data_IF_919476665388
#
_entry.id   IF_919476665388
#
_cell.length_a   1.000
_cell.length_b   1.000
_cell.length_c   1.000
_cell.angle_alpha   90.00
_cell.angle_beta   90.00
_cell.angle_gamma   90.00
#
_symmetry.space_group_name_H-M   'P 1'
#
loop_
_entity.id
_entity.type
_entity.pdbx_description
1 polymer ?
#
# COMPACT_ATOMS: atom_id res chain seq x y z
N UNK A 1 -7.99 8.17 -14.48
CA UNK A 1 -8.49 6.79 -14.32
C UNK A 1 -9.90 6.37 -13.98
N UNK A 2 -10.50 5.70 -14.67
CA UNK A 2 -11.86 5.17 -13.97
C UNK A 2 -12.26 4.70 -12.33
N UNK A 3 -12.39 5.31 -11.92
CA UNK A 3 -12.82 5.06 -10.11
C UNK A 3 -13.74 4.19 -10.00
N UNK A 4 -13.58 2.68 -9.20
CA UNK A 4 -14.50 1.36 -9.31
C UNK A 4 -14.11 1.01 -7.38
N UNK A 5 -15.77 0.52 -6.98
CA UNK A 5 -15.84 -0.21 -5.83
C UNK A 5 -14.88 -1.29 -6.03
N UNK A 6 -13.69 -1.29 -5.25
CA UNK A 6 -12.93 -1.94 -4.57
C UNK A 6 -13.95 -4.06 -3.68
N UNK A 7 -13.35 -4.35 -4.50
CA UNK A 7 -14.04 -5.82 -4.07
C UNK A 7 -13.86 -6.02 -2.40
N UNK A 8 -14.61 -7.31 -1.98
CA UNK A 8 -14.82 -7.35 -0.77
C UNK A 8 -13.65 -7.67 -0.38
N UNK A 9 -12.87 -8.59 -0.98
CA UNK A 9 -11.46 -9.60 -0.80
C UNK A 9 -10.45 -8.55 -0.86
N UNK A 10 -10.05 -7.58 -1.50
CA UNK A 10 -9.21 -6.62 -1.12
C UNK A 10 -9.25 -5.77 -0.18
N UNK A 11 -10.47 -5.28 0.41
CA UNK A 11 -10.70 -4.47 1.59
C UNK A 11 -10.38 -5.20 2.62
N UNK A 12 -11.19 -6.91 2.18
CA UNK A 12 -11.28 -7.65 3.66
C UNK A 12 -9.31 -8.30 3.86
N UNK A 13 -8.70 -8.28 2.77
CA UNK A 13 -7.33 -8.17 2.95
C UNK A 13 -6.29 -7.51 3.60
N UNK A 14 -6.50 -6.20 3.12
CA UNK A 14 -6.19 -4.90 3.88
C UNK A 14 -6.59 -5.43 5.48
N UNK A 15 -7.48 -5.14 5.60
CA UNK A 15 -8.41 -5.50 7.04
C UNK A 15 -7.58 -6.86 7.78
N UNK A 16 -8.03 -7.68 7.58
CA UNK A 16 -6.78 -9.06 7.47
C UNK A 16 -5.19 -8.85 8.01
N UNK A 17 -4.70 -8.07 7.22
CA UNK A 17 -3.33 -7.65 7.38
C UNK A 17 -2.53 -7.14 8.56
N UNK A 18 -4.11 -5.70 8.64
CA UNK A 18 -3.57 -5.12 9.70
C UNK A 18 -4.35 -6.27 11.03
N UNK A 19 -4.90 -6.61 10.77
CA UNK A 19 -5.28 -7.52 12.41
C UNK A 19 -4.27 -8.35 12.75
N UNK A 20 -3.86 -8.99 11.56
CA UNK A 20 -2.94 -10.14 12.25
C UNK A 20 -1.65 -10.01 12.50
N UNK A 21 -1.09 -8.46 11.86
CA UNK A 21 -0.28 -7.88 12.16
C UNK A 21 -0.19 -6.61 13.55
N UNK A 22 -1.11 -6.79 14.41
CA UNK A 22 -1.79 -6.00 15.19
C UNK A 22 -1.34 -4.18 14.76
N UNK A 23 -1.52 -3.55 13.81
CA UNK A 23 -0.83 -2.82 13.44
C UNK A 23 -1.57 -1.58 14.61
N UNK A 24 -0.85 -0.42 14.63
CA UNK A 24 -1.62 0.74 15.80
C UNK A 24 -1.62 1.57 14.55
N UNK A 25 -2.31 2.99 15.25
CA UNK A 25 -2.41 4.07 14.49
C UNK A 25 -2.04 5.21 16.03
N UNK A 26 -1.10 5.32 16.56
CA UNK A 26 -0.60 5.84 17.81
C UNK A 26 -1.35 7.72 17.85
N UNK A 27 -1.03 7.82 16.78
CA UNK A 27 -1.46 9.57 16.54
C UNK A 27 -3.08 9.56 16.82
N UNK A 28 -4.08 8.39 16.79
CA UNK A 28 -5.20 8.54 16.49
C UNK A 28 -6.06 7.50 17.77
N UNK A 29 -5.25 7.23 18.89
CA UNK A 29 -5.42 6.86 19.95
C UNK A 29 -6.51 5.60 19.94
N UNK A 30 -6.39 4.94 18.89
CA UNK A 30 -7.08 3.90 18.43
C UNK A 30 -6.12 2.22 18.81
N UNK A 31 -6.94 1.63 19.49
CA UNK A 31 -6.45 -0.05 19.78
C UNK A 31 -7.02 -0.95 18.93
N UNK A 32 -6.43 -1.24 18.05
CA UNK A 32 -6.79 -2.39 16.93
C UNK A 32 -6.73 -3.88 17.36
N UNK A 33 -7.15 -4.20 18.61
CA UNK A 33 -6.80 -5.49 18.86
C UNK A 33 -8.10 -6.11 18.98
N UNK A 34 -8.16 -8.02 18.38
CA UNK A 34 -9.13 -8.54 18.80
C UNK A 34 -9.80 -8.76 17.01
N UNK A 35 -10.66 -9.68 17.28
CA UNK A 35 -11.47 -10.43 15.98
C UNK A 35 -12.18 -9.34 15.79
N UNK A 36 -12.73 -8.21 16.02
CA UNK A 36 -14.01 -7.08 15.86
C UNK A 36 -13.55 -5.99 15.17
N UNK A 37 -12.12 -5.60 15.25
CA UNK A 37 -11.46 -4.82 14.38
C UNK A 37 -10.94 -4.94 12.88
N UNK A 38 -11.15 -6.21 12.49
CA UNK A 38 -11.52 -6.46 11.17
C UNK A 38 -12.68 -5.50 10.29
N UNK A 39 -14.07 -6.23 10.51
CA UNK A 39 -14.88 -5.43 10.12
C UNK A 39 -15.09 -4.24 10.09
N UNK A 40 -14.33 -3.29 11.28
CA UNK A 40 -14.16 -1.90 11.89
C UNK A 40 -13.67 -1.34 10.92
N UNK A 41 -12.18 -1.71 10.75
CA UNK A 41 -11.12 -1.68 9.43
C UNK A 41 -11.14 -1.38 8.06
N UNK A 42 -12.20 -2.75 7.60
CA UNK A 42 -12.94 -3.24 6.69
C UNK A 42 -14.00 -1.95 5.96
N UNK A 43 -14.94 -1.64 6.73
CA UNK A 43 -16.02 -0.65 6.92
C UNK A 43 -15.38 1.04 6.79
N UNK A 44 -14.38 1.47 7.16
CA UNK A 44 -13.52 2.54 7.27
C UNK A 44 -13.14 2.63 5.80
N UNK A 45 -12.37 1.16 5.32
CA UNK A 45 -11.63 1.49 4.31
C UNK A 45 -12.91 1.64 2.58
N UNK A 46 -14.11 0.87 2.99
CA UNK A 46 -15.15 0.46 2.38
C UNK A 46 -15.53 2.22 2.38
N UNK A 47 -16.43 2.68 3.04
CA UNK A 47 -16.15 4.25 3.22
C UNK A 47 -15.69 5.08 2.64
N UNK A 48 -14.45 5.36 2.49
CA UNK A 48 -13.80 6.31 1.84
C UNK A 48 -13.36 5.49 0.16
N UNK A 49 -13.97 4.28 -0.30
CA UNK A 49 -13.76 4.04 -1.44
C UNK A 49 -15.42 4.06 -2.12
N UNK A 50 -16.52 4.41 -1.43
CA UNK A 50 -17.71 4.81 -2.09
C UNK A 50 -18.08 6.10 -1.93
N UNK A 51 -17.24 6.93 -1.00
CA UNK A 51 -17.15 8.18 -1.27
C UNK A 51 -16.02 8.87 -2.32
N UNK A 52 -15.29 8.16 -2.87
CA UNK A 52 -14.53 8.23 -4.22
C UNK A 52 -15.55 8.06 -5.51
N UNK A 53 -16.00 6.93 -5.50
CA UNK A 53 -17.24 6.11 -6.33
C UNK A 53 -18.31 7.14 -6.51
N UNK A 54 -18.93 7.64 -5.60
CA UNK A 54 -20.01 9.02 -5.27
C UNK A 54 -19.70 9.94 -6.10
N UNK A 55 -18.27 10.49 -5.64
CA UNK A 55 -17.78 11.91 -6.03
C UNK A 55 -17.96 11.80 -7.72
N UNK A 56 -17.10 10.90 -8.04
CA UNK A 56 -16.89 10.44 -9.31
C UNK A 56 -18.12 10.32 -10.63
N UNK A 57 -19.14 9.72 -9.75
CA UNK A 57 -20.16 9.27 -10.60
C UNK A 57 -21.42 9.76 -10.25
N UNK A 58 -21.37 10.71 -9.37
CA UNK A 58 -22.46 11.30 -8.70
C UNK A 58 -23.87 9.79 -8.04
N UNK A 59 -24.75 10.50 -7.15
CA UNK A 59 -25.23 8.97 -6.50
C UNK A 59 -25.86 7.94 -7.62
N UNK A 60 -24.34 7.03 -6.38
CA UNK A 60 -24.40 5.61 -7.37
C UNK A 60 -25.00 4.79 -6.00
N UNK A 61 -26.27 4.08 -6.68
CA UNK A 61 -26.88 3.23 -5.46
C UNK A 61 -25.64 1.84 -5.48
N UNK A 62 -25.06 1.86 -4.34
CA UNK A 62 -24.10 0.47 -3.95
C UNK A 62 -25.20 -0.48 -4.00
N UNK A 63 -25.68 -1.64 -4.82
CA UNK A 63 -25.97 -2.85 -4.38
C UNK A 63 -25.71 -3.93 -3.53
N UNK A 64 -24.37 -3.97 -3.73
CA UNK A 64 -23.36 -4.94 -3.10
C UNK A 64 -23.09 -4.62 -1.58
N UNK A 65 -23.62 -5.14 -0.45
CA UNK A 65 -23.40 -4.45 1.24
C UNK A 65 -21.65 -5.32 0.76
N UNK A 66 -20.59 -4.36 1.56
CA UNK A 66 -19.48 -4.66 1.99
C UNK A 66 -19.41 -5.64 3.40
N UNK A 67 -19.08 -7.16 3.25
CA UNK A 67 -18.86 -8.33 3.89
C UNK A 67 -17.36 -7.96 4.15
N UNK A 68 -17.49 -7.91 5.47
CA UNK A 68 -15.44 -8.68 5.83
C UNK A 68 -15.89 -9.77 5.66
N UNK A 69 -14.44 -10.39 4.82
CA UNK A 69 -13.98 -11.73 5.02
C UNK A 69 -13.11 -12.57 6.01
N UNK A 70 -13.09 -12.56 7.06
CA UNK A 70 -11.81 -13.18 7.55
C UNK A 70 -11.02 -14.01 6.85
N UNK A 71 -9.54 -13.97 6.57
CA UNK A 71 -8.55 -14.49 5.80
C UNK A 71 -7.49 -15.22 6.34
N UNK A 72 -7.49 -16.46 6.44
CA UNK A 72 -6.29 -17.42 7.68
C UNK A 72 -5.21 -17.46 7.03
N UNK A 73 -5.12 -17.21 5.60
CA UNK A 73 -3.97 -16.93 4.89
C UNK A 73 -3.80 -15.74 4.04
N UNK A 74 -2.64 -15.03 4.09
CA UNK A 74 -2.35 -13.62 3.84
C UNK A 74 -1.30 -13.66 2.51
N UNK A 75 -1.70 -12.67 1.46
CA UNK A 75 -0.69 -12.95 0.53
C UNK A 75 0.97 -12.44 1.01
N UNK A 76 2.03 -12.50 0.33
CA UNK A 76 3.05 -11.90 0.46
C UNK A 76 3.46 -10.38 0.51
N UNK A 77 4.07 -9.85 1.33
CA UNK A 77 4.26 -8.34 1.45
C UNK A 77 4.14 -7.90 0.37
N UNK A 78 4.84 -8.06 -0.97
CA UNK A 78 4.93 -7.51 -2.76
C UNK A 78 3.29 -7.48 -3.07
N UNK A 79 2.45 -8.51 -2.46
CA UNK A 79 1.19 -8.60 -3.18
C UNK A 79 -0.22 -7.68 -2.02
N UNK A 80 0.40 -7.47 -0.64
CA UNK A 80 -0.49 -6.46 0.23
C UNK A 80 0.44 -4.82 -0.22
N UNK A 81 2.15 -4.59 -0.69
CA UNK A 81 2.03 -3.64 -1.38
C UNK A 81 1.25 -2.68 -2.45
N UNK A 82 0.94 -3.96 -3.56
CA UNK A 82 0.12 -3.91 -4.65
C UNK A 82 -1.35 -3.60 -4.38
N UNK A 83 -2.13 -4.35 -3.35
CA UNK A 83 -2.78 -3.97 -3.02
C UNK A 83 -3.55 -2.48 -2.48
N UNK A 84 -2.47 -2.44 -1.13
CA UNK A 84 -2.68 -0.79 -0.76
C UNK A 84 -2.27 0.59 -2.02
N UNK A 85 -1.10 0.08 -3.10
CA UNK A 85 -1.10 0.75 -4.03
C UNK A 85 -2.79 0.80 -5.21
N UNK A 86 -3.26 0.01 -5.33
CA UNK A 86 -4.32 -0.04 -6.08
C UNK A 86 -5.70 0.49 -5.59
N UNK A 87 -5.81 0.62 -4.12
CA UNK A 87 -6.66 0.85 -3.49
C UNK A 87 -6.55 2.33 -3.42
N UNK A 88 -5.23 3.00 -3.06
CA UNK A 88 -5.12 4.26 -3.41
C UNK A 88 -5.54 4.81 -4.64
N UNK A 89 -5.20 4.30 -5.65
CA UNK A 89 -5.58 4.67 -7.04
C UNK A 89 -7.45 4.83 -7.36
N UNK A 90 -8.09 3.99 -6.37
CA UNK A 90 -9.72 4.34 -6.88
C UNK A 90 -9.94 5.88 -5.50
N UNK A 91 -9.01 5.82 -4.85
CA UNK A 91 -9.54 7.23 -4.23
C UNK A 91 -8.84 8.33 -4.54
N UNK A 92 -8.19 8.18 -6.11
CA UNK A 92 -7.68 9.51 -6.77
C UNK A 92 -8.74 10.25 -6.93
N UNK A 93 -9.12 11.71 -7.05
CA UNK A 93 -9.75 12.43 -7.22
C UNK A 93 -10.57 13.23 -5.41
N UNK A 94 -10.27 12.64 -4.59
CA UNK A 94 -11.08 12.96 -3.50
C UNK A 94 -9.73 13.78 -2.40
N UNK A 95 -9.94 14.97 -2.72
CA UNK A 95 -9.25 15.63 -2.25
C UNK A 95 -8.63 15.92 -1.01
N UNK A 96 -9.82 15.33 0.11
CA UNK A 96 -9.39 15.33 1.53
C UNK A 96 -9.04 13.62 1.95
N UNK A 97 -8.67 12.74 0.79
CA UNK A 97 -8.26 11.66 1.22
C UNK A 97 -7.21 11.15 2.33
N UNK A 98 -6.04 12.14 2.34
CA UNK A 98 -5.20 11.97 2.95
C UNK A 98 -5.68 12.61 5.02
N UNK A 99 -6.45 13.04 4.68
CA UNK A 99 -6.94 13.02 6.22
C UNK A 99 -7.88 12.28 6.81
N UNK A 100 -8.56 11.78 5.64
CA UNK A 100 -9.39 10.38 5.97
C UNK A 100 -8.50 8.94 6.76
N UNK A 101 -8.98 8.43 7.88
CA UNK A 101 -8.65 7.59 8.72
C UNK A 101 -8.24 6.32 7.83
N UNK A 102 -9.12 6.46 6.49
CA UNK A 102 -8.65 4.79 5.50
C UNK A 102 -6.98 5.58 4.74
N UNK A 103 -6.87 6.56 5.01
CA UNK A 103 -5.39 6.92 4.16
C UNK A 103 -3.81 6.27 5.40
N UNK A 104 -4.56 6.73 6.72
CA UNK A 104 -3.85 6.42 7.72
C UNK A 104 -3.69 5.07 8.35
N UNK A 105 -4.96 3.85 8.09
CA UNK A 105 -4.65 2.82 7.93
C UNK A 105 -3.81 2.15 6.76
N UNK A 106 -4.01 2.39 5.70
CA UNK A 106 -3.47 2.19 4.75
C UNK A 106 -2.28 2.63 4.47
N UNK A 107 -1.61 3.99 5.09
CA UNK A 107 -0.12 4.04 5.43
C UNK A 107 0.29 3.34 6.21
N UNK A 108 -0.16 2.54 7.28
CA UNK A 108 0.34 1.81 8.30
C UNK A 108 0.47 0.74 8.03
N UNK A 109 -0.51 0.08 6.93
CA UNK A 109 -0.49 -1.36 6.50
C UNK A 109 0.75 -1.63 5.91
N UNK A 110 0.96 -0.21 4.65
CA UNK A 110 2.35 -0.50 3.45
C UNK A 110 3.49 -0.43 4.71
N UNK A 111 3.64 0.31 5.45
CA UNK A 111 5.20 0.57 6.54
C UNK A 111 5.45 -0.65 7.18
N UNK A 112 4.39 -1.68 7.28
CA UNK A 112 4.39 -3.23 7.60
C UNK A 112 4.46 -3.74 7.21
N UNK A 113 4.14 -3.90 5.82
CA UNK A 113 4.25 -4.53 4.75
C UNK A 113 5.82 -4.35 4.54
N UNK A 114 6.55 -2.93 4.17
CA UNK A 114 7.75 -2.77 3.45
C UNK A 114 8.56 -3.27 4.52
N UNK A 115 8.35 -3.15 6.12
CA UNK A 115 9.49 -4.04 6.72
C UNK A 115 9.45 -5.39 6.77
N UNK A 116 8.16 -6.36 6.67
CA UNK A 116 8.36 -7.60 6.02
C UNK A 116 8.89 -7.61 4.94
N UNK A 117 9.45 -6.91 3.98
CA UNK A 117 10.37 -7.67 2.50
C UNK A 117 11.35 -8.36 3.18
N UNK A 118 11.78 -9.62 2.11
CA UNK A 118 13.18 -10.68 2.67
C UNK A 118 14.07 -9.42 2.28
N UNK A 119 14.79 -9.36 3.38
CA UNK A 119 16.01 -8.34 3.16
C UNK A 119 15.63 -6.88 3.66
N UNK A 120 14.79 -6.66 4.01
CA UNK A 120 14.54 -5.28 4.69
C UNK A 120 15.52 -4.93 5.66
N UNK A 121 15.53 -5.83 7.08
CA UNK A 121 16.62 -5.80 7.91
C UNK A 121 17.49 -5.54 7.65
N UNK A 122 18.10 -6.59 7.01
CA UNK A 122 19.87 -6.78 6.65
C UNK A 122 20.46 -5.24 5.62
N UNK A 123 19.13 -4.92 4.81
CA UNK A 123 19.45 -3.68 4.10
C UNK A 123 20.45 -2.55 4.55
N UNK A 124 21.21 -2.43 4.48
CA UNK A 124 21.90 -0.99 4.94
C UNK A 124 20.90 0.72 4.81
N UNK A 125 20.66 1.26 5.80
CA UNK A 125 19.87 2.36 5.96
C UNK A 125 20.39 3.73 5.27
N UNK A 126 21.56 3.61 5.51
CA UNK A 126 22.48 4.69 4.60
C UNK A 126 22.74 3.93 3.58
N UNK A 127 22.50 4.31 2.05
CA UNK A 127 23.52 4.28 0.97
C UNK A 127 24.75 4.96 0.79
N UNK A 128 26.20 4.14 1.21
CA UNK A 128 27.30 4.98 0.93
C UNK A 128 27.43 5.11 -0.56
N UNK A 129 28.66 6.24 -0.89
CA UNK A 129 28.74 7.06 -1.89
C UNK A 129 29.10 5.81 -2.66
N UNK A 130 29.80 4.69 -2.05
CA UNK A 130 30.96 3.92 -2.95
C UNK A 130 30.15 2.25 -3.71
N UNK A 131 28.88 2.79 -3.15
CA UNK A 131 28.00 1.23 -4.04
C UNK A 131 27.03 1.87 -4.77
N UNK A 132 26.54 2.79 -4.77
CA UNK A 132 26.53 3.79 -6.50
C UNK A 132 26.94 4.26 -7.54
N UNK A 133 27.20 3.53 -8.36
CA UNK A 133 27.34 4.29 -9.68
C UNK A 133 26.52 4.84 -10.53
N UNK A 134 27.26 5.85 -10.37
CA UNK A 134 26.93 7.07 -11.38
C UNK A 134 26.48 7.07 -12.75
N UNK A 135 25.27 7.73 -13.15
CA UNK A 135 25.27 7.45 -14.68
C UNK A 135 26.66 8.05 -15.68
N UNK A 136 27.45 8.93 -15.00
CA UNK A 136 28.28 9.35 -15.54
C UNK A 136 30.17 7.98 -15.93
N UNK A 137 29.78 7.68 -14.87
CA UNK A 137 30.82 6.59 -14.38
C UNK A 137 30.36 5.18 -15.56
N UNK A 138 28.95 5.25 -16.07
CA UNK A 138 28.82 3.92 -16.94
C UNK A 138 29.00 4.50 -17.94
N UNK A 139 28.84 5.81 -18.08
CA UNK A 139 29.39 6.67 -19.48
C UNK A 139 30.75 6.40 -19.91
N UNK A 140 31.58 6.76 -19.03
CA UNK A 140 33.15 6.90 -19.03
C UNK A 140 33.95 4.99 -19.37
N UNK A 141 32.79 4.03 -18.92
CA UNK A 141 33.47 3.00 -19.39
C UNK A 141 33.44 1.96 -20.18
N UNK A 142 32.22 2.75 -21.09
CA UNK A 142 31.94 2.24 -22.88
C UNK A 142 32.89 2.83 -23.15
N UNK A 143 33.25 4.05 -22.97
CA UNK A 143 34.64 4.52 -23.64
C UNK A 143 35.94 4.23 -23.68
N UNK A 144 36.27 3.95 -22.40
CA UNK A 144 37.12 3.32 -22.33
C UNK A 144 37.57 1.79 -22.63
N UNK A 145 36.39 0.63 -22.78
CA UNK A 145 36.37 -0.35 -23.80
C UNK A 145 37.03 -0.29 -25.43
N UNK A 146 36.26 0.59 -25.41
CA UNK A 146 36.03 0.79 -27.03
C UNK A 146 37.52 1.30 -27.63
N UNK A 147 38.77 1.52 -26.77
CA UNK A 147 40.47 1.73 -26.75
C UNK A 147 41.34 0.76 -26.79
N UNK A 148 40.61 -0.04 -26.57
CA UNK A 148 41.75 -1.35 -26.01
C UNK A 148 41.33 -2.61 -27.20
N UNK A 149 40.68 -2.41 -28.32
CA UNK A 149 40.55 -3.41 -29.51
C UNK A 149 41.32 -3.00 -30.52
N UNK A 150 42.76 -2.12 -30.63
CA UNK A 150 43.02 -1.77 -31.55
C UNK A 150 44.74 -2.22 -31.39
N UNK A 151 45.66 -2.96 -31.07
CA UNK A 151 46.55 -3.39 -31.69
C UNK A 151 46.87 -4.74 -32.48
#
# INVERSE_FOLDING_TARGET
MAVFLCSNTHISTLAAYAVQHQIRLPHLKLDYRGEAAGPWIAGELFKANVKAVTRQHGKCEIRVPHAYLPLATLPDPVAILKLCEGYECQLEGLEEYRSLLAAHIVSAIRATAIRKLPGYEAAPWCIGDQGVVTRSEVAGTSASRALAVVR
#
